data_IF_681206750228
#
_entry.id   IF_681206750228
#
_cell.length_a   1.000
_cell.length_b   1.000
_cell.length_c   1.000
_cell.angle_alpha   90.00
_cell.angle_beta   90.00
_cell.angle_gamma   90.00
#
_symmetry.space_group_name_H-M   'P 1'
#
loop_
_entity.id
_entity.type
_entity.pdbx_description
1 polymer ?
#
# COMPACT_ATOMS: atom_id res chain seq x y z
N UNK A 1 -13.58 1.23 18.30
CA UNK A 1 -12.78 0.59 19.40
C UNK A 1 -12.64 -0.63 19.64
N UNK A 2 -12.56 -1.61 18.17
CA UNK A 2 -12.06 -2.91 18.36
C UNK A 2 -10.72 -2.86 17.40
N UNK A 3 -10.13 -2.18 16.60
CA UNK A 3 -9.26 -2.23 15.91
C UNK A 3 -7.97 -1.87 16.74
N UNK A 4 -8.46 -1.56 18.12
CA UNK A 4 -6.76 -1.14 18.75
C UNK A 4 -6.40 -2.72 19.68
N UNK A 5 -7.26 -3.32 19.80
CA UNK A 5 -7.48 -4.55 20.68
C UNK A 5 -6.41 -5.80 20.25
N UNK A 6 -6.48 -5.70 18.74
CA UNK A 6 -5.93 -6.72 17.83
C UNK A 6 -4.12 -7.30 17.71
N UNK A 7 -3.63 -5.48 18.39
CA UNK A 7 -2.54 -5.60 17.55
C UNK A 7 -1.77 -5.80 19.01
N UNK A 8 -2.39 -5.56 20.41
CA UNK A 8 -2.23 -6.12 21.96
C UNK A 8 -2.05 -7.01 22.32
N UNK A 9 -3.38 -7.94 21.37
CA UNK A 9 -3.89 -9.80 21.97
C UNK A 9 -2.52 -10.61 20.85
N UNK A 10 -1.65 -10.12 20.04
CA UNK A 10 -1.19 -11.06 19.09
C UNK A 10 0.76 -10.99 19.56
N UNK A 11 0.59 -10.01 20.63
CA UNK A 11 2.17 -9.78 21.15
C UNK A 11 2.41 -11.09 22.37
N UNK A 12 1.12 -11.79 22.97
CA UNK A 12 1.52 -12.66 23.76
C UNK A 12 2.19 -13.84 24.00
N UNK A 13 3.09 -14.12 22.49
CA UNK A 13 3.71 -15.28 22.34
C UNK A 13 5.10 -15.35 22.52
N UNK A 14 5.95 -13.90 22.67
CA UNK A 14 7.67 -14.17 22.56
C UNK A 14 8.20 -12.60 22.76
N UNK A 15 9.00 -12.56 23.37
CA UNK A 15 10.37 -11.61 23.57
C UNK A 15 10.34 -9.71 23.70
N UNK A 16 11.23 -9.58 24.01
CA UNK A 16 11.32 -7.81 23.75
C UNK A 16 11.20 -6.91 22.61
N UNK A 17 11.05 -8.12 21.24
CA UNK A 17 11.88 -7.56 20.03
C UNK A 17 10.16 -7.70 19.25
N UNK A 18 9.12 -7.27 19.90
CA UNK A 18 7.62 -7.74 18.72
C UNK A 18 7.34 -6.84 19.09
N UNK A 19 6.78 -5.62 18.04
CA UNK A 19 6.10 -4.36 18.18
C UNK A 19 5.01 -4.70 17.55
N UNK A 20 3.98 -3.60 17.60
CA UNK A 20 2.55 -3.58 16.58
C UNK A 20 2.92 -1.60 16.76
N UNK A 21 1.94 -1.23 15.40
CA UNK A 21 2.10 0.13 14.83
C UNK A 21 1.11 0.13 14.10
N UNK A 22 0.71 1.69 13.91
CA UNK A 22 -0.42 2.56 12.76
C UNK A 22 0.64 3.45 12.30
N UNK A 23 0.54 3.33 11.02
CA UNK A 23 0.95 4.15 10.54
C UNK A 23 0.16 4.80 9.32
N UNK A 24 0.38 6.05 8.72
CA UNK A 24 0.01 6.72 7.31
C UNK A 24 0.97 6.99 6.72
N UNK A 25 0.84 7.37 5.21
CA UNK A 25 1.86 7.39 4.04
C UNK A 25 1.43 8.05 3.26
N UNK A 26 2.33 8.14 2.44
CA UNK A 26 1.87 8.08 0.83
C UNK A 26 2.26 6.98 0.05
N UNK A 27 1.21 6.76 -0.89
CA UNK A 27 1.53 5.33 -1.63
C UNK A 27 1.67 6.02 -3.36
N UNK A 28 2.41 5.37 -3.99
CA UNK A 28 2.78 5.68 -5.39
C UNK A 28 1.98 4.10 -6.06
N UNK A 29 1.54 4.26 -7.36
CA UNK A 29 1.28 2.97 -8.31
C UNK A 29 1.19 3.47 -10.03
N UNK A 30 0.74 2.45 -10.39
CA UNK A 30 0.76 2.73 -11.62
C UNK A 30 -0.62 2.18 -12.64
N UNK A 31 -0.93 2.83 -13.61
CA UNK A 31 -2.05 2.34 -14.37
C UNK A 31 -1.69 2.28 -15.88
N UNK A 32 -1.54 0.35 -16.37
CA UNK A 32 -1.27 0.89 -17.93
C UNK A 32 -2.42 0.26 -18.74
N UNK A 33 -3.07 1.33 -19.56
CA UNK A 33 -3.83 0.68 -20.58
C UNK A 33 -3.33 -0.14 -21.37
N UNK A 34 -4.18 -1.05 -22.04
CA UNK A 34 -4.62 -2.49 -22.26
C UNK A 34 -3.64 -2.34 -24.08
N UNK A 35 -3.45 -1.31 -24.26
CA UNK A 35 -2.48 -0.58 -25.96
C UNK A 35 -1.25 -0.76 -25.01
N UNK A 36 -0.41 -1.23 -24.09
CA UNK A 36 0.80 -0.85 -23.62
C UNK A 36 1.26 0.39 -23.68
N UNK A 37 1.11 1.43 -24.45
CA UNK A 37 1.43 2.50 -25.31
C UNK A 37 1.84 3.68 -23.88
N UNK A 38 1.14 3.87 -22.85
CA UNK A 38 1.64 4.29 -21.94
C UNK A 38 1.12 4.16 -20.55
N UNK A 39 1.99 4.25 -19.64
CA UNK A 39 1.53 3.91 -18.10
C UNK A 39 1.22 5.58 -17.08
N UNK A 40 0.01 5.67 -16.40
CA UNK A 40 -0.18 6.31 -15.84
C UNK A 40 -0.17 6.29 -14.73
N UNK A 41 0.91 7.08 -13.88
CA UNK A 41 1.48 7.33 -12.87
C UNK A 41 0.09 7.38 -11.52
N UNK A 42 -0.11 6.64 -10.40
CA UNK A 42 -1.11 6.75 -9.41
C UNK A 42 -0.17 7.93 -8.14
N UNK A 43 -0.81 8.37 -7.30
CA UNK A 43 -0.62 9.35 -6.19
C UNK A 43 -1.84 8.60 -5.54
N UNK A 44 -1.37 8.56 -3.88
CA UNK A 44 -2.38 8.85 -2.72
C UNK A 44 -2.06 8.37 -1.34
N UNK A 45 -2.84 8.02 -1.15
CA UNK A 45 -2.45 7.64 0.89
C UNK A 45 -2.38 6.24 0.99
N UNK A 46 -2.13 6.48 2.10
CA UNK A 46 -1.59 4.59 2.78
C UNK A 46 -2.03 4.77 3.72
N UNK A 47 -2.80 3.63 4.38
CA UNK A 47 -3.00 3.16 5.59
C UNK A 47 -2.36 2.30 6.10
N UNK A 48 -1.49 2.10 7.16
CA UNK A 48 -1.13 0.96 7.35
C UNK A 48 -1.32 0.43 9.11
N UNK A 49 -1.29 -1.04 9.22
CA UNK A 49 -1.69 -1.50 10.66
C UNK A 49 -0.80 -2.59 10.58
N UNK A 50 0.36 -3.18 11.33
CA UNK A 50 1.45 -3.62 11.71
C UNK A 50 0.52 -4.48 12.82
N UNK A 51 0.08 -5.81 12.55
CA UNK A 51 -0.08 -6.25 13.30
C UNK A 51 0.84 -7.04 14.98
N UNK A 52 1.69 -7.08 14.10
CA UNK A 52 3.05 -7.70 14.74
C UNK A 52 4.24 -7.50 13.57
N UNK A 53 5.60 -6.80 14.13
CA UNK A 53 6.78 -7.03 13.80
C UNK A 53 8.10 -7.67 14.36
N UNK A 54 8.06 -8.72 14.61
CA UNK A 54 10.06 -8.83 14.99
C UNK A 54 10.56 -8.38 14.60
N UNK A 55 11.51 -7.55 15.48
CA UNK A 55 12.88 -6.34 14.65
C UNK A 55 13.68 -6.70 15.76
N UNK A 56 15.12 -6.74 15.09
CA UNK A 56 16.35 -6.31 15.84
C UNK A 56 15.89 -4.85 15.59
N UNK A 57 17.04 -4.48 16.78
CA UNK A 57 17.35 -3.41 17.35
C UNK A 57 17.89 -2.15 15.80
N UNK A 58 18.60 -2.94 15.12
CA UNK A 58 19.66 -2.39 13.80
C UNK A 58 19.62 -3.93 12.95
N UNK A 59 18.96 -4.16 11.72
CA UNK A 59 19.22 -5.60 11.92
C UNK A 59 18.07 -5.91 10.38
N UNK A 60 17.47 -7.36 10.39
CA UNK A 60 16.23 -8.08 10.25
C UNK A 60 15.09 -7.66 10.48
N UNK A 61 14.10 -7.79 9.58
CA UNK A 61 13.02 -7.43 10.71
C UNK A 61 11.63 -8.32 9.42
N UNK A 62 10.82 -8.76 10.52
CA UNK A 62 9.76 -9.46 9.45
C UNK A 62 8.36 -9.53 10.13
N UNK A 63 7.14 -9.20 9.46
CA UNK A 63 5.68 -8.94 10.13
C UNK A 63 4.49 -9.33 9.67
N UNK A 64 3.33 -9.01 10.08
CA UNK A 64 2.13 -8.85 9.10
C UNK A 64 1.68 -7.70 8.81
N UNK A 65 1.26 -7.36 8.08
CA UNK A 65 0.36 -6.02 7.87
C UNK A 65 -0.61 -5.98 7.49
N UNK A 66 -2.16 -5.41 7.59
CA UNK A 66 -2.70 -4.72 6.89
C UNK A 66 -2.74 -3.48 6.35
N UNK A 67 -2.32 -3.40 4.99
CA UNK A 67 -2.16 -2.22 4.21
C UNK A 67 -3.55 -1.61 3.13
N UNK A 68 -4.00 -0.57 3.77
CA UNK A 68 -4.95 0.10 2.66
C UNK A 68 -4.64 1.11 2.16
N UNK A 69 -4.90 1.40 0.67
CA UNK A 69 -4.37 2.42 -0.27
C UNK A 69 -5.60 3.00 -0.60
N UNK A 70 -5.59 4.27 -0.81
CA UNK A 70 -6.67 5.18 -2.05
C UNK A 70 -5.64 5.73 -3.13
N UNK A 71 -5.56 5.67 -4.45
CA UNK A 71 -4.81 5.94 -5.07
C UNK A 71 -5.49 6.41 -6.39
N UNK A 72 -5.20 7.75 -6.98
CA UNK A 72 -5.60 8.10 -8.08
C UNK A 72 -5.03 9.19 -8.94
N UNK A 73 -4.76 9.23 -10.41
CA UNK A 73 -4.25 10.03 -11.15
C UNK A 73 -5.43 10.73 -12.80
N UNK A 74 -4.04 11.03 -13.31
CA UNK A 74 -4.75 11.64 -14.59
C UNK A 74 -3.65 11.32 -15.58
N UNK A 75 -4.29 11.35 -17.05
CA UNK A 75 -3.10 10.67 -17.98
C UNK A 75 -4.00 10.70 -19.20
N UNK A 76 -3.03 11.46 -20.40
CA UNK A 76 -3.57 11.29 -21.83
C UNK A 76 -2.89 10.08 -22.28
N UNK A 77 -3.48 9.08 -23.09
CA UNK A 77 -2.94 7.73 -23.43
C UNK A 77 -2.23 8.35 -25.33
N UNK A 78 -1.97 7.34 -25.48
CA UNK A 78 -1.23 7.49 -27.28
C UNK A 78 -2.24 8.03 -28.16
N UNK A 79 -3.60 7.70 -28.06
CA UNK A 79 -4.69 7.85 -28.56
C UNK A 79 -5.38 9.32 -28.16
N UNK A 80 -4.84 10.31 -27.59
CA UNK A 80 -5.37 11.39 -27.51
C UNK A 80 -6.70 11.25 -26.13
N UNK A 81 -6.72 10.44 -25.50
CA UNK A 81 -8.07 9.94 -24.81
C UNK A 81 -7.59 10.23 -23.62
N UNK A 82 -7.84 11.14 -22.53
CA UNK A 82 -7.78 11.30 -21.21
C UNK A 82 -8.57 10.12 -20.23
N UNK A 83 -7.46 9.82 -18.92
CA UNK A 83 -7.79 9.11 -18.32
C UNK A 83 -7.90 9.40 -17.34
N UNK A 84 -8.92 9.01 -16.35
CA UNK A 84 -8.69 9.23 -14.43
C UNK A 84 -8.59 8.09 -13.80
N UNK A 85 -8.01 7.31 -13.56
CA UNK A 85 -8.07 6.22 -13.13
C UNK A 85 -8.02 6.18 -11.29
N UNK A 86 -8.64 5.35 -10.44
CA UNK A 86 -8.87 5.12 -9.20
C UNK A 86 -8.15 4.03 -9.10
N UNK A 87 -7.88 3.45 -8.07
CA UNK A 87 -7.40 2.31 -7.09
C UNK A 87 -7.53 2.56 -6.05
N UNK A 88 -8.35 1.63 -5.05
CA UNK A 88 -8.82 1.17 -3.60
C UNK A 88 -8.23 0.14 -3.55
N UNK A 89 -7.24 -0.17 -2.41
CA UNK A 89 -7.12 -1.73 -2.17
C UNK A 89 -6.84 -1.67 -0.75
N UNK A 90 -7.13 -3.50 -0.54
CA UNK A 90 -7.56 -3.67 1.06
C UNK A 90 -6.02 -5.04 0.84
N UNK A 91 -5.55 -4.47 1.53
CA UNK A 91 -4.60 -6.23 1.29
C UNK A 91 -3.72 -6.46 2.68
N UNK A 92 -4.06 -7.90 3.48
CA UNK A 92 -2.91 -8.67 4.35
C UNK A 92 -1.86 -9.08 3.39
N UNK A 93 -0.80 -8.58 4.36
CA UNK A 93 0.72 -8.70 3.87
C UNK A 93 1.69 -9.12 4.75
N UNK A 94 2.69 -10.04 4.35
CA UNK A 94 3.40 -10.25 5.07
C UNK A 94 4.83 -9.33 4.45
N UNK A 95 5.53 -8.76 5.53
CA UNK A 95 6.23 -7.49 5.44
C UNK A 95 8.22 -7.91 6.15
N UNK A 96 8.57 -7.49 5.28
CA UNK A 96 10.35 -8.25 5.48
C UNK A 96 11.10 -6.97 5.18
N UNK A 97 12.09 -6.38 5.67
CA UNK A 97 13.33 -5.65 6.04
C UNK A 97 14.23 -5.72 6.94
N UNK A 98 14.73 -4.20 6.42
CA UNK A 98 15.79 -3.79 7.39
C UNK A 98 15.34 -2.67 8.17
N UNK A 99 15.76 -2.47 9.55
CA UNK A 99 15.70 -1.84 10.03
C UNK A 99 17.17 -0.90 10.62
N UNK A 100 17.08 0.46 10.34
CA UNK A 100 18.33 1.21 11.29
C UNK A 100 17.40 1.61 12.51
N UNK A 101 18.33 1.54 13.20
CA UNK A 101 18.22 2.99 14.53
C UNK A 101 18.79 4.37 14.01
N UNK A 102 17.90 5.29 14.19
CA UNK A 102 18.40 6.71 14.08
C UNK A 102 19.03 6.84 15.43
N UNK A 103 17.79 6.68 16.77
CA UNK A 103 17.96 7.07 17.98
C UNK A 103 17.02 5.71 18.76
N UNK A 104 17.06 5.97 19.66
CA UNK A 104 16.42 4.61 20.57
C UNK A 104 15.07 4.61 20.80
N UNK A 105 14.92 5.57 20.13
CA UNK A 105 12.77 5.84 20.07
C UNK A 105 12.68 5.95 18.29
N UNK A 106 13.55 6.39 17.35
CA UNK A 106 12.81 6.69 16.30
C UNK A 106 13.48 5.70 15.31
N UNK A 107 13.19 4.87 14.78
CA UNK A 107 13.79 3.55 13.43
C UNK A 107 13.50 4.27 12.14
N UNK A 108 14.43 3.86 11.03
CA UNK A 108 13.97 4.21 9.60
C UNK A 108 14.63 2.77 8.70
N UNK A 109 13.13 1.84 8.26
CA UNK A 109 13.44 0.88 7.87
C UNK A 109 12.55 1.10 6.54
N UNK A 110 13.48 -0.05 5.52
CA UNK A 110 13.44 -0.49 4.16
C UNK A 110 12.76 -1.53 4.39
N UNK A 111 11.66 -1.39 3.68
CA UNK A 111 10.72 -2.99 3.23
C UNK A 111 10.40 -3.49 1.84
N UNK A 112 9.92 -4.80 1.37
CA UNK A 112 9.46 -5.34 0.70
C UNK A 112 9.04 -6.09 1.58
N UNK A 113 7.14 -5.80 0.76
CA UNK A 113 5.73 -6.90 1.58
C UNK A 113 5.35 -7.86 0.25
N UNK A 114 4.75 -8.74 0.17
CA UNK A 114 3.63 -9.56 -0.30
C UNK A 114 2.95 -9.66 -0.03
N UNK A 115 1.19 -9.82 -0.14
CA UNK A 115 0.06 -10.54 0.24
C UNK A 115 -0.74 -10.48 -0.68
N UNK A 116 -1.96 -10.82 0.36
CA UNK A 116 -3.14 -11.08 -0.94
C UNK A 116 -4.45 -9.94 -0.48
N UNK A 117 -4.85 -9.36 -1.05
CA UNK A 117 -6.10 -8.24 -1.21
C UNK A 117 -7.19 -8.26 -1.79
N UNK A 118 -8.32 -7.02 -1.22
CA UNK A 118 -9.04 -6.85 -2.30
C UNK A 118 -8.53 -5.77 -3.04
N UNK A 119 -8.63 -5.63 -4.45
CA UNK A 119 -8.66 -4.34 -5.43
C UNK A 119 -9.92 -4.03 -5.75
N UNK A 120 -10.42 -2.74 -5.69
CA UNK A 120 -11.56 -2.22 -6.51
C UNK A 120 -10.93 -1.24 -7.39
N UNK A 121 -11.29 -0.97 -8.31
CA UNK A 121 -10.96 -0.07 -9.72
C UNK A 121 -11.78 0.11 -10.52
N UNK A 122 -11.61 1.65 -10.78
CA UNK A 122 -12.64 2.69 -11.63
C UNK A 122 -11.29 3.51 -12.44
N UNK A 123 -12.12 3.70 -14.14
CA UNK A 123 -11.21 4.31 -14.96
C UNK A 123 -12.39 5.62 -15.29
N UNK A 124 -12.60 6.79 -15.26
CA UNK A 124 -13.20 7.72 -16.33
C UNK A 124 -12.26 8.28 -17.19
N UNK A 125 -12.95 7.99 -18.79
CA UNK A 125 -12.25 8.71 -20.17
C UNK A 125 -13.07 9.77 -20.27
N UNK A 126 -11.97 10.40 -21.14
CA UNK A 126 -12.84 11.67 -21.65
C UNK A 126 -11.84 11.90 -23.08
N UNK A 127 -12.43 12.16 -23.93
CA UNK A 127 -12.34 12.18 -25.65
C UNK A 127 -12.99 13.77 -26.06
N UNK A 128 -12.38 14.97 -25.92
CA UNK A 128 -12.67 16.41 -26.20
C UNK A 128 -13.69 16.97 -25.12
N UNK A 129 -15.17 16.87 -25.26
CA UNK A 129 -15.72 17.96 -24.74
C UNK A 129 -16.62 17.04 -23.76
N UNK A 130 -16.58 15.34 -24.60
CA UNK A 130 -17.45 14.04 -24.02
C UNK A 130 -17.13 13.14 -23.35
N UNK A 131 -17.46 13.21 -22.13
CA UNK A 131 -17.23 12.18 -21.11
C UNK A 131 -17.67 10.93 -21.65
N UNK A 132 -16.97 9.57 -21.96
CA UNK A 132 -17.97 8.77 -22.12
C UNK A 132 -17.67 7.70 -20.75
N UNK A 133 -18.66 7.30 -20.20
CA UNK A 133 -18.80 6.49 -18.96
C UNK A 133 -17.96 6.13 -18.44
N UNK A 134 -18.13 6.55 -16.51
CA UNK A 134 -17.73 5.95 -15.64
C UNK A 134 -17.49 4.55 -16.08
N UNK A 135 -16.60 4.19 -16.39
CA UNK A 135 -16.65 2.54 -16.27
C UNK A 135 -16.98 2.10 -14.62
N UNK A 136 -18.05 1.02 -14.76
CA UNK A 136 -18.11 0.42 -13.38
C UNK A 136 -17.07 -0.06 -12.67
N UNK A 137 -16.92 0.02 -11.71
CA UNK A 137 -15.92 -0.26 -10.68
C UNK A 137 -15.87 -1.71 -10.57
N UNK A 138 -14.83 -2.17 -11.01
CA UNK A 138 -14.61 -3.92 -10.72
C UNK A 138 -13.98 -3.78 -9.78
N UNK A 139 -14.09 -5.09 -9.03
CA UNK A 139 -13.30 -5.38 -7.65
C UNK A 139 -13.15 -6.91 -7.94
N UNK A 140 -11.58 -7.31 -7.91
CA UNK A 140 -10.96 -8.61 -7.85
C UNK A 140 -10.16 -8.80 -6.56
N UNK A 141 -9.73 -10.12 -6.61
CA UNK A 141 -8.74 -10.18 -5.45
C UNK A 141 -7.53 -10.33 -6.14
N UNK A 142 -6.09 -9.59 -5.99
CA UNK A 142 -5.21 -9.91 -6.12
C UNK A 142 -3.89 -10.71 -5.14
N UNK A 143 -3.07 -10.86 -5.73
CA UNK A 143 -1.82 -10.89 -4.84
C UNK A 143 -1.17 -9.65 -4.95
N UNK A 144 -0.43 -8.95 -4.21
CA UNK A 144 0.45 -7.40 -4.23
C UNK A 144 1.66 -7.74 -3.68
N UNK A 145 2.81 -6.98 -4.33
CA UNK A 145 3.96 -6.58 -3.98
C UNK A 145 3.75 -5.52 -4.04
N UNK A 146 4.19 -4.91 -1.94
CA UNK A 146 5.17 -3.64 -2.20
C UNK A 146 6.12 -3.45 -1.44
N UNK A 147 7.35 -1.96 -1.67
CA UNK A 147 7.97 -1.66 -1.45
C UNK A 147 8.19 -0.33 -0.69
N UNK A 148 8.88 -0.37 -0.06
CA UNK A 148 9.22 1.34 0.54
C UNK A 148 9.86 1.56 1.63
N UNK A 149 9.67 2.59 2.60
CA UNK A 149 10.25 3.05 3.22
C UNK A 149 9.25 3.22 4.39
N UNK A 150 9.30 3.12 6.03
CA UNK A 150 9.01 3.32 6.97
C UNK A 150 9.56 4.19 7.95
N UNK A 151 8.90 5.35 8.31
CA UNK A 151 9.47 5.87 9.69
C UNK A 151 9.24 5.83 11.41
N UNK A 152 9.69 4.73 11.66
CA UNK A 152 8.72 4.15 12.84
C UNK A 152 8.98 4.89 14.20
N UNK A 153 8.45 5.59 15.48
CA UNK A 153 8.74 6.09 16.39
C UNK A 153 7.78 5.39 17.52
N UNK A 154 8.67 4.92 18.36
CA UNK A 154 7.83 4.54 19.89
C UNK A 154 7.81 5.49 20.96
N UNK A 155 6.34 5.05 21.04
CA UNK A 155 6.00 5.93 21.87
C UNK A 155 5.64 5.04 23.64
N UNK A 156 5.63 3.76 23.09
CA UNK A 156 5.87 3.17 24.60
C UNK A 156 7.12 1.62 23.82
N UNK A 157 7.43 0.79 25.14
CA UNK A 157 7.06 -0.12 24.62
C UNK A 157 6.60 -1.37 23.85
N UNK A 158 5.29 -0.89 23.75
CA UNK A 158 4.22 -1.89 22.88
C UNK A 158 3.44 -0.93 21.52
N UNK A 159 3.73 -0.04 21.49
CA UNK A 159 2.89 1.36 20.58
C UNK A 159 3.88 1.73 20.01
N UNK A 160 4.04 2.08 18.79
CA UNK A 160 4.95 2.70 17.76
C UNK A 160 3.72 3.52 17.11
N UNK A 161 3.92 4.59 16.40
CA UNK A 161 3.44 5.12 15.01
C UNK A 161 4.50 5.11 14.21
N UNK A 162 3.75 5.29 12.51
CA UNK A 162 4.42 5.02 11.83
C UNK A 162 4.23 6.06 10.90
N UNK A 163 5.23 6.52 9.84
CA UNK A 163 5.17 7.52 8.42
C UNK A 163 5.67 6.51 7.44
N UNK A 164 5.20 6.10 5.97
CA UNK A 164 5.46 5.34 5.56
C UNK A 164 5.63 6.15 3.77
N UNK A 165 5.80 5.61 2.69
CA UNK A 165 6.40 5.55 1.57
C UNK A 165 6.09 4.35 0.52
N UNK A 166 5.09 4.26 0.16
CA UNK A 166 4.85 2.96 -0.37
C UNK A 166 4.69 2.84 -1.56
N UNK A 167 5.35 1.79 -2.44
CA UNK A 167 5.36 1.45 -3.74
C UNK A 167 4.62 0.70 -3.90
N UNK A 168 3.38 0.62 -4.77
CA UNK A 168 2.80 -0.84 -4.91
C UNK A 168 3.34 -1.35 -6.46
N UNK A 169 2.81 -2.84 -6.72
CA UNK A 169 3.14 -3.00 -8.39
C UNK A 169 1.85 -4.39 -7.97
N UNK A 170 0.89 -3.99 -8.31
CA UNK A 170 -0.26 -4.94 -8.70
C UNK A 170 0.10 -5.91 -10.07
N UNK A 171 0.13 -6.98 -9.37
CA UNK A 171 0.04 -7.65 -10.74
C UNK A 171 -1.14 -8.14 -11.70
N UNK A 172 -2.10 -8.06 -11.55
CA UNK A 172 -3.32 -7.53 -12.32
C UNK A 172 -3.55 -6.98 -13.09
N UNK A 173 -3.41 -7.35 -14.29
CA UNK A 173 -3.29 -6.11 -15.51
C UNK A 173 -5.12 -6.21 -15.89
N UNK A 174 -5.71 -5.33 -15.39
CA UNK A 174 -6.98 -5.66 -15.62
C UNK A 174 -7.51 -5.11 -17.00
N UNK A 175 -9.01 -6.13 -17.43
CA UNK A 175 -9.02 -6.15 -19.28
C UNK A 175 -9.99 -4.90 -19.32
N UNK A 176 -9.38 -3.77 -19.79
CA UNK A 176 -10.85 -2.57 -19.65
C UNK A 176 -11.19 -2.58 -20.63
N UNK A 177 -11.72 -3.50 -22.08
CA UNK A 177 -12.87 -4.13 -22.96
C UNK A 177 -12.86 -2.92 -23.81
N UNK A 178 -11.90 -1.84 -24.27
CA UNK A 178 -12.02 -1.22 -25.36
C UNK A 178 -11.17 -1.91 -26.32
N UNK A 179 -12.13 -2.36 -27.39
CA UNK A 179 -12.23 -2.32 -28.64
C UNK A 179 -11.96 -1.07 -29.79
#
# INVERSE_FOLDING_TARGET
MLLLSTPLAAQGIDNQTTISWIGSGSAKGSYVTKSGNKSIGLTGDALEIMFWQDREKSGFFDGLQLLQLELSGTGIDGSGISHEPKLEVLSLQYHLGWNGNLFNFMHLQFFVSYGIGQTRFSVALQQGQTWSKNFEAQQAYSDMTSYGTNMILELTDRLSLGYSTVHVQDLQSVDYGYT
#
